data_IF_548384126391
#
_entry.id   IF_548384126391
#
_cell.length_a   1.000
_cell.length_b   1.000
_cell.length_c   1.000
_cell.angle_alpha   90.00
_cell.angle_beta   90.00
_cell.angle_gamma   90.00
#
_symmetry.space_group_name_H-M   'P 1'
#
loop_
_entity.id
_entity.type
_entity.pdbx_description
1 polymer ?
#
# COMPACT_ATOMS: atom_id res chain seq x y z
N UNK A 1 -0.38 21.96 -3.30
CA UNK A 1 0.55 21.18 -3.49
C UNK A 1 0.64 19.94 -3.60
N UNK A 2 1.11 18.98 -4.76
CA UNK A 2 1.37 17.69 -4.55
C UNK A 2 1.96 16.89 -3.63
N UNK A 3 1.43 16.48 -3.11
CA UNK A 3 2.24 15.61 -2.10
C UNK A 3 3.54 15.34 -2.92
N UNK A 4 4.60 14.97 -1.63
CA UNK A 4 6.40 14.71 -2.52
C UNK A 4 6.88 14.20 -1.39
N UNK A 5 7.07 12.65 -2.26
CA UNK A 5 7.39 11.64 -1.53
C UNK A 5 9.13 12.02 -0.58
N UNK A 6 9.85 12.75 -1.62
CA UNK A 6 11.55 12.86 -1.16
C UNK A 6 11.18 13.68 -0.25
N UNK A 7 10.22 15.06 0.14
CA UNK A 7 10.54 16.03 1.28
C UNK A 7 9.60 15.08 2.47
N UNK A 8 8.60 14.19 2.67
CA UNK A 8 8.28 13.48 3.29
C UNK A 8 7.52 12.08 3.34
N UNK A 9 8.24 11.02 3.26
CA UNK A 9 7.97 9.88 3.47
C UNK A 9 6.72 9.32 4.23
N UNK A 10 5.75 8.49 3.84
CA UNK A 10 5.11 7.96 5.35
C UNK A 10 5.68 6.97 6.05
N UNK A 11 5.10 7.19 7.04
CA UNK A 11 5.18 5.94 8.26
C UNK A 11 4.55 4.63 7.69
N UNK A 12 5.52 3.06 8.37
CA UNK A 12 4.86 2.25 8.42
C UNK A 12 3.33 2.29 8.82
N UNK A 13 3.00 2.84 9.64
CA UNK A 13 1.39 2.91 9.94
C UNK A 13 0.57 4.11 9.36
N UNK A 14 0.72 5.45 8.74
CA UNK A 14 0.44 5.92 7.83
C UNK A 14 -0.09 5.36 6.51
N UNK A 15 1.41 4.27 5.76
CA UNK A 15 0.96 3.27 4.70
C UNK A 15 -0.09 2.65 4.99
N UNK A 16 0.19 1.41 6.07
CA UNK A 16 -1.19 0.99 6.62
C UNK A 16 -2.62 1.35 6.53
N UNK A 17 -3.04 2.76 7.08
CA UNK A 17 -3.94 3.73 7.12
C UNK A 17 -4.32 3.92 5.90
N UNK A 18 -3.67 3.95 4.89
CA UNK A 18 -4.06 4.91 3.58
C UNK A 18 -4.21 3.80 2.77
N UNK A 19 -3.43 2.64 2.48
CA UNK A 19 -3.87 1.23 1.75
C UNK A 19 -5.58 1.06 2.44
N UNK A 20 -5.64 0.63 3.44
CA UNK A 20 -6.93 0.03 4.14
C UNK A 20 -7.73 0.86 3.60
N UNK A 21 -7.75 2.29 3.64
CA UNK A 21 -8.86 3.22 3.20
C UNK A 21 -9.18 2.56 1.80
N UNK A 22 -7.95 3.15 0.86
CA UNK A 22 -7.72 2.50 -0.48
C UNK A 22 -8.82 0.49 -0.54
N UNK A 23 -8.60 0.29 -0.13
CA UNK A 23 -8.76 -1.51 -0.19
C UNK A 23 -10.43 -1.51 0.38
N UNK A 24 -10.55 -0.79 1.13
CA UNK A 24 -11.87 -0.47 1.64
C UNK A 24 -13.06 0.37 0.83
N UNK A 25 -12.29 1.53 -0.20
CA UNK A 25 -13.46 2.05 -0.77
C UNK A 25 -13.34 1.24 -2.27
N UNK A 26 -13.16 0.18 -2.49
CA UNK A 26 -13.28 -1.24 -3.59
C UNK A 26 -13.83 -1.94 -3.32
N UNK A 27 -13.43 -2.45 -2.05
CA UNK A 27 -14.24 -3.75 -1.49
C UNK A 27 -15.69 -4.05 -0.76
N UNK A 28 -15.71 -3.15 -0.18
CA UNK A 28 -17.32 -2.27 0.81
C UNK A 28 -17.36 -1.22 0.80
N UNK A 29 -17.94 -0.86 -0.62
CA UNK A 29 -18.31 0.57 -0.84
C UNK A 29 -19.75 1.13 -0.03
N UNK A 30 -20.41 0.29 0.07
CA UNK A 30 -21.69 0.38 1.23
C UNK A 30 -21.00 0.87 2.47
N UNK A 31 -19.82 0.57 2.89
CA UNK A 31 -19.32 0.79 4.19
C UNK A 31 -18.71 1.89 4.73
N UNK A 32 -17.97 2.26 3.18
CA UNK A 32 -17.31 3.36 2.79
C UNK A 32 -18.13 4.87 2.76
N UNK A 33 -17.62 6.25 3.19
CA UNK A 33 -16.32 6.43 3.93
C UNK A 33 -16.42 5.77 5.06
N UNK A 34 -15.36 5.36 5.44
CA UNK A 34 -14.69 4.68 7.16
C UNK A 34 -15.13 5.50 8.34
N UNK A 35 -15.15 4.82 9.48
CA UNK A 35 -15.29 5.60 10.96
C UNK A 35 -13.82 5.20 11.26
N UNK A 36 -13.53 5.64 12.78
CA UNK A 36 -12.26 5.43 13.12
C UNK A 36 -11.85 3.65 13.29
N UNK A 37 -13.29 3.53 13.77
CA UNK A 37 -13.03 2.01 14.65
C UNK A 37 -13.25 0.92 13.27
N UNK A 38 -14.04 1.09 12.45
CA UNK A 38 -13.82 0.65 11.25
C UNK A 38 -12.70 0.41 10.32
N UNK A 39 -11.81 1.65 10.42
CA UNK A 39 -10.23 1.52 10.18
C UNK A 39 -9.27 0.78 10.53
N UNK A 40 -9.43 0.85 12.14
CA UNK A 40 -8.89 0.08 12.53
C UNK A 40 -8.98 -1.30 12.84
N UNK A 41 -9.63 -2.02 12.59
CA UNK A 41 -10.28 -3.01 12.11
C UNK A 41 -9.44 -3.90 11.06
N UNK A 42 -9.61 -2.89 10.18
CA UNK A 42 -9.14 -3.10 8.62
C UNK A 42 -7.38 -3.49 8.46
N UNK A 43 -7.20 -2.04 9.36
CA UNK A 43 -5.20 -2.11 9.64
C UNK A 43 -5.16 -3.47 10.43
N UNK A 44 -5.63 -3.96 11.15
CA UNK A 44 -5.11 -5.22 12.47
C UNK A 44 -5.52 -6.30 11.40
N UNK A 45 -6.45 -6.36 10.34
CA UNK A 45 -6.93 -7.62 9.34
C UNK A 45 -5.25 -9.00 10.00
N UNK A 46 -5.27 -9.95 9.98
CA UNK A 46 -4.75 -11.06 9.52
C UNK A 46 -4.36 -11.70 8.54
N UNK A 47 -5.37 -11.23 7.95
CA UNK A 47 -5.05 -11.84 6.92
C UNK A 47 -4.74 -10.57 5.36
N UNK A 48 -4.60 -10.74 4.68
CA UNK A 48 -4.22 -9.93 3.49
C UNK A 48 -3.22 -8.36 3.63
N UNK A 49 -2.42 -8.92 4.82
CA UNK A 49 -1.83 -7.67 5.56
C UNK A 49 -0.23 -7.83 5.88
N UNK A 50 0.59 -7.70 5.51
CA UNK A 50 2.01 -8.43 5.61
C UNK A 50 3.10 -6.88 5.96
N UNK A 51 3.41 -6.45 7.03
CA UNK A 51 2.99 -7.43 8.45
C UNK A 51 1.69 -6.88 8.79
N UNK A 52 1.46 -8.06 9.97
CA UNK A 52 0.04 -7.95 10.36
C UNK A 52 0.53 -7.06 11.93
N UNK A 53 -0.24 -6.05 12.25
CA UNK A 53 0.02 -4.63 12.94
C UNK A 53 -1.22 -4.90 13.66
N UNK A 54 -1.52 -3.89 14.77
CA UNK A 54 -1.77 -3.84 16.21
C UNK A 54 -2.01 -2.29 16.31
N UNK A 55 -2.23 -1.51 15.44
CA UNK A 55 -2.51 -0.54 15.79
C UNK A 55 -3.49 0.22 16.26
N UNK A 56 -3.54 1.16 17.14
CA UNK A 56 -4.44 1.50 18.11
C UNK A 56 -5.06 2.74 17.42
N UNK A 57 -6.43 2.91 18.38
CA UNK A 57 -7.12 4.26 17.87
C UNK A 57 -6.33 5.42 17.62
N UNK A 58 -5.37 5.51 19.12
CA UNK A 58 -4.97 7.03 18.81
C UNK A 58 -3.90 6.97 17.67
N UNK A 59 -2.63 5.47 17.52
CA UNK A 59 -2.08 5.48 16.31
C UNK A 59 -2.56 6.23 15.40
N UNK A 60 -4.27 5.32 14.97
CA UNK A 60 -4.75 5.48 13.46
C UNK A 60 -5.23 7.09 13.70
N UNK A 61 -5.91 7.52 14.75
CA UNK A 61 -5.78 8.90 14.61
C UNK A 61 -4.93 10.00 14.22
N UNK A 62 -3.93 9.75 15.49
CA UNK A 62 -2.43 10.32 14.19
C UNK A 62 -2.92 10.37 13.47
N UNK A 63 -2.47 9.42 12.27
CA UNK A 63 -1.72 8.99 11.05
C UNK A 63 -2.76 9.58 10.13
N UNK A 64 -4.34 9.62 10.80
CA UNK A 64 -5.17 10.21 9.56
C UNK A 64 -5.25 11.79 9.96
N UNK A 65 -4.92 12.16 10.80
CA UNK A 65 -4.46 13.59 11.05
C UNK A 65 -3.53 14.29 9.74
N UNK A 66 -2.19 13.41 9.97
CA UNK A 66 -0.98 13.58 9.20
C UNK A 66 -1.88 13.57 8.05
N UNK A 67 -2.17 12.68 7.18
CA UNK A 67 -2.48 11.92 5.83
C UNK A 67 -3.50 13.68 5.15
N UNK A 68 -4.33 13.56 6.48
CA UNK A 68 -5.20 14.77 5.86
C UNK A 68 -4.26 16.17 5.56
N UNK A 69 -3.46 16.41 6.49
CA UNK A 69 -2.58 17.31 6.51
C UNK A 69 -1.68 17.37 4.64
N UNK A 70 -1.58 16.09 4.36
CA UNK A 70 -0.97 15.74 3.69
C UNK A 70 -1.74 15.93 1.76
N UNK A 71 -3.04 16.45 2.57
CA UNK A 71 -4.05 16.21 1.45
C UNK A 71 -4.43 14.95 1.01
N UNK A 72 -3.78 13.92 1.32
CA UNK A 72 -4.03 12.04 1.28
C UNK A 72 -5.25 11.70 1.68
N UNK A 73 -5.97 12.09 2.42
CA UNK A 73 -7.48 11.54 3.16
C UNK A 73 -8.12 13.05 3.12
N UNK A 74 -9.43 12.79 3.39
CA UNK A 74 -10.37 13.67 3.99
C UNK A 74 -11.36 12.91 4.91
N UNK A 75 -11.57 14.01 5.83
CA UNK A 75 -12.48 13.93 6.70
C UNK A 75 -14.29 14.45 6.83
N UNK A 76 -14.59 13.48 6.41
CA UNK A 76 -16.29 14.05 6.45
C UNK A 76 -17.05 13.99 7.97
N UNK A 77 -17.42 15.11 8.65
CA UNK A 77 -18.09 15.23 9.15
C UNK A 77 -19.58 15.51 8.94
N UNK A 78 -20.55 15.04 8.30
CA UNK A 78 -21.82 15.57 7.83
C UNK A 78 -22.28 14.16 8.47
N UNK A 79 -21.92 13.40 8.74
CA UNK A 79 -22.91 12.38 9.76
C UNK A 79 -22.32 12.72 11.78
N UNK A 80 -23.36 11.44 12.63
CA UNK A 80 -22.71 10.83 13.54
C UNK A 80 -21.93 11.52 14.12
N UNK A 81 -20.82 10.31 13.06
CA UNK A 81 -19.40 9.91 13.38
C UNK A 81 -18.39 10.89 12.10
N UNK A 82 -17.46 11.28 12.20
CA UNK A 82 -16.42 11.44 11.45
C UNK A 82 -15.77 10.47 10.94
N UNK A 83 -16.39 10.47 9.26
CA UNK A 83 -15.68 9.46 8.13
C UNK A 83 -15.06 9.58 7.35
N UNK A 84 -13.72 8.52 7.34
CA UNK A 84 -12.51 8.89 6.48
C UNK A 84 -12.36 8.43 5.41
N UNK A 85 -11.71 9.27 3.64
CA UNK A 85 -11.78 8.44 2.99
C UNK A 85 -10.34 8.97 2.28
N UNK A 86 -9.59 8.31 0.99
CA UNK A 86 -8.89 8.53 0.65
C UNK A 86 -8.46 9.23 -0.70
N UNK A 87 -7.41 10.55 -0.69
CA UNK A 87 -7.58 11.44 -2.01
C UNK A 87 -6.56 10.93 -2.73
N UNK A 88 -5.87 9.80 -2.73
CA UNK A 88 -4.85 9.44 -2.88
C UNK A 88 -4.62 9.44 -4.81
N UNK A 89 -5.13 9.20 -5.62
CA UNK A 89 -4.99 9.49 -7.07
C UNK A 89 -4.25 10.97 -7.23
N UNK A 90 -5.12 12.01 -6.88
CA UNK A 90 -4.84 13.05 -6.91
C UNK A 90 -3.71 13.74 -6.32
N UNK A 91 -3.80 13.07 -4.54
CA UNK A 91 -2.62 13.93 -3.87
C UNK A 91 -1.56 12.96 -4.24
N UNK A 92 -1.20 11.78 -4.95
CA UNK A 92 0.14 11.45 -5.28
C UNK A 92 -0.07 11.68 -7.13
N UNK A 93 -1.23 12.11 -7.81
CA UNK A 93 -0.80 12.27 -9.03
C UNK A 93 -0.72 11.20 -9.76
N UNK A 94 -1.35 9.84 -10.07
CA UNK A 94 -1.45 8.48 -10.39
C UNK A 94 -2.76 8.46 -10.65
N UNK A 95 -2.95 7.19 -12.24
CA UNK A 95 -4.18 6.95 -12.14
C UNK A 95 -4.80 5.97 -11.34
N UNK A 96 -5.87 5.57 -11.82
CA UNK A 96 -6.66 4.19 -10.71
C UNK A 96 -5.76 3.03 -10.75
N UNK A 97 -5.58 2.34 -11.82
CA UNK A 97 -4.85 0.87 -12.13
C UNK A 97 -3.26 1.29 -11.77
N UNK A 98 -2.92 2.53 -11.55
CA UNK A 98 -1.09 2.74 -10.00
C UNK A 98 -1.51 2.49 -9.14
N UNK A 99 -2.51 3.08 -8.34
CA UNK A 99 -3.02 3.48 -7.29
C UNK A 99 -3.42 2.17 -6.27
N UNK A 100 -4.26 1.33 -7.21
CA UNK A 100 -4.21 -0.21 -6.98
C UNK A 100 -3.34 -0.80 -6.69
N UNK A 101 -2.31 -0.88 -7.73
CA UNK A 101 -0.90 -1.59 -7.61
C UNK A 101 -0.34 -1.20 -6.46
N UNK A 102 -0.17 0.27 -5.87
CA UNK A 102 0.53 1.00 -4.18
C UNK A 102 -0.55 0.84 -3.39
N UNK A 103 -1.26 0.70 -3.84
CA UNK A 103 -2.39 0.26 -2.03
C UNK A 103 -1.79 -1.34 -1.65
N UNK A 104 -1.73 -1.76 -2.57
CA UNK A 104 -1.73 -3.53 -2.69
C UNK A 104 0.11 -3.98 -1.82
N UNK A 105 0.58 -3.21 -2.59
CA UNK A 105 2.03 -2.90 -2.03
C UNK A 105 2.50 -2.79 -0.82
N UNK A 106 1.55 -1.58 -0.57
CA UNK A 106 1.37 -1.09 0.77
C UNK A 106 1.16 -1.65 2.23
N UNK A 107 -0.09 -2.59 1.28
CA UNK A 107 -0.67 -3.57 2.62
C UNK A 107 -0.56 -5.21 2.61
N UNK A 108 0.46 -5.64 1.53
CA UNK A 108 0.79 -7.01 1.25
C UNK A 108 2.46 -7.33 1.36
N UNK A 109 3.09 -6.24 1.19
CA UNK A 109 4.79 -6.13 0.97
C UNK A 109 5.04 -6.41 -0.46
N UNK A 110 6.32 -6.61 -0.54
CA UNK A 110 6.55 -7.24 -2.05
C UNK A 110 5.93 -8.10 -2.85
N UNK A 111 5.41 -8.38 -3.88
CA UNK A 111 5.27 -8.73 -4.36
C UNK A 111 5.39 -8.77 -6.53
N UNK A 112 5.22 -10.42 -6.88
CA UNK A 112 5.46 -10.10 -8.38
C UNK A 112 4.76 -9.52 -8.75
N UNK A 113 4.31 -9.17 -10.97
CA UNK A 113 3.54 -8.77 -11.53
C UNK A 113 2.39 -9.43 -11.22
N UNK A 114 2.63 -11.01 -11.39
CA UNK A 114 1.64 -11.81 -11.29
C UNK A 114 1.05 -11.90 -10.01
N UNK A 115 1.30 -11.91 -8.51
CA UNK A 115 0.65 -11.85 -7.46
C UNK A 115 -0.05 -10.49 -7.71
N UNK A 116 0.72 -9.48 -7.96
CA UNK A 116 -0.20 -8.39 -7.88
C UNK A 116 -1.96 -8.20 -8.81
N UNK A 117 -1.47 -8.80 -9.81
CA UNK A 117 -2.77 -9.12 -10.89
C UNK A 117 -3.65 -9.94 -10.19
N UNK A 118 -3.70 -11.31 -9.06
CA UNK A 118 -4.36 -11.80 -9.15
C UNK A 118 -5.29 -11.08 -7.59
N UNK A 119 -4.11 -10.68 -6.86
CA UNK A 119 -4.30 -9.60 -5.22
C UNK A 119 -5.16 -8.48 -5.53
N UNK A 120 -5.23 -8.23 -6.99
CA UNK A 120 -5.96 -6.99 -7.37
C UNK A 120 -7.40 -7.35 -7.80
N UNK A 121 -7.81 -8.66 -8.33
CA UNK A 121 -9.21 -9.01 -8.73
C UNK A 121 -10.15 -8.09 -8.27
N UNK A 122 -10.18 -7.75 -6.89
CA UNK A 122 -11.40 -6.92 -5.94
C UNK A 122 -11.67 -5.84 -6.71
N UNK A 123 -10.31 -4.96 -6.25
CA UNK A 123 -10.53 -3.62 -6.75
C UNK A 123 -10.31 -3.59 -8.30
N UNK A 124 -9.69 -4.12 -9.03
CA UNK A 124 -9.54 -3.32 -10.49
C UNK A 124 -9.29 -4.67 -11.08
N UNK A 125 -9.62 -5.13 -12.36
CA UNK A 125 -9.19 -6.37 -13.05
C UNK A 125 -8.44 -6.01 -13.91
N UNK A 126 -7.20 -6.12 -14.16
CA UNK A 126 -6.35 -5.97 -14.96
C UNK A 126 -6.50 -7.05 -15.86
N UNK A 127 -6.47 -7.33 -17.59
CA UNK A 127 -6.29 -7.34 -18.68
C UNK A 127 -5.56 -8.64 -18.90
N UNK A 128 -4.54 -8.64 -18.61
CA UNK A 128 -2.99 -9.82 -18.21
C UNK A 128 -1.89 -8.90 -17.30
N UNK A 129 -0.83 -9.51 -17.14
CA UNK A 129 0.27 -9.76 -16.50
C UNK A 129 0.98 -8.22 -17.08
N UNK A 130 1.10 -8.22 -18.28
CA UNK A 130 1.78 -7.20 -19.48
C UNK A 130 1.06 -5.77 -18.33
N UNK A 131 -0.15 -5.57 -18.40
CA UNK A 131 -0.45 -4.61 -17.90
C UNK A 131 -0.36 -4.05 -16.74
N UNK A 132 0.11 -5.06 -15.97
CA UNK A 132 0.52 -4.30 -14.27
C UNK A 132 1.63 -4.05 -14.59
N UNK A 133 2.64 -4.91 -15.47
CA UNK A 133 4.15 -5.02 -15.74
C UNK A 133 4.24 -3.11 -16.13
N UNK A 134 3.55 -3.02 -17.18
CA UNK A 134 3.22 -1.67 -17.94
C UNK A 134 3.08 -0.69 -16.56
N UNK A 135 2.11 -0.39 -15.70
CA UNK A 135 1.68 0.30 -14.97
C UNK A 135 3.22 0.18 -13.92
N UNK A 136 3.82 -0.95 -13.55
CA UNK A 136 4.80 -0.67 -12.59
C UNK A 136 5.93 0.13 -13.12
N UNK A 137 6.27 -0.45 -14.83
CA UNK A 137 7.20 0.50 -15.20
C UNK A 137 7.08 2.19 -15.27
N UNK A 138 5.91 2.48 -15.27
CA UNK A 138 5.61 3.66 -15.66
C UNK A 138 6.01 4.34 -13.83
N UNK A 139 5.45 3.28 -13.01
CA UNK A 139 5.93 3.98 -12.03
C UNK A 139 7.69 4.05 -11.25
N UNK A 140 7.92 3.16 -11.82
CA UNK A 140 9.39 3.16 -11.63
C UNK A 140 10.18 4.51 -12.42
N UNK A 141 9.78 4.67 -13.51
CA UNK A 141 10.08 5.89 -14.38
C UNK A 141 9.85 7.17 -14.24
N UNK A 142 9.41 7.06 -13.21
CA UNK A 142 8.23 8.48 -12.69
C UNK A 142 9.30 9.54 -12.90
N UNK A 143 8.79 10.69 -13.61
CA UNK A 143 9.97 11.59 -13.59
C UNK A 143 10.16 12.21 -11.95
N UNK A 144 10.97 12.88 -11.81
CA UNK A 144 11.47 13.80 -10.55
C UNK A 144 10.93 15.49 -10.69
N UNK A 145 9.93 15.61 -11.52
CA UNK A 145 9.15 16.93 -11.68
C UNK A 145 7.53 16.60 -11.17
N UNK A 146 8.09 15.10 -11.06
CA UNK A 146 6.47 14.68 -10.62
C UNK A 146 6.25 14.32 -9.57
N UNK A 147 8.29 13.75 -8.75
CA UNK A 147 8.31 13.58 -7.34
C UNK A 147 8.89 12.36 -7.24
N UNK A 148 9.49 11.28 -8.63
CA UNK A 148 10.30 10.60 -9.13
C UNK A 148 9.67 9.19 -8.62
N UNK A 149 10.34 8.10 -8.52
CA UNK A 149 9.94 7.07 -8.88
C UNK A 149 9.31 6.53 -7.46
N UNK A 150 8.27 5.92 -7.79
CA UNK A 150 7.30 5.47 -6.52
C UNK A 150 6.93 3.39 -6.50
N UNK A 151 7.28 2.86 -7.25
CA UNK A 151 7.87 1.27 -7.29
C UNK A 151 9.57 1.14 -7.39
N UNK A 152 10.25 0.24 -6.98
CA UNK A 152 10.99 -0.46 -7.20
C UNK A 152 10.80 -1.55 -7.73
N UNK A 153 11.32 -2.00 -8.77
CA UNK A 153 11.95 -3.64 -9.17
C UNK A 153 13.18 -4.12 -8.54
N UNK A 154 12.90 -5.46 -7.62
CA UNK A 154 14.09 -5.62 -6.73
C UNK A 154 14.93 -6.76 -7.67
N UNK A 155 16.23 -7.30 -7.22
CA UNK A 155 17.05 -8.21 -8.23
C UNK A 155 16.57 -9.66 -8.02
N UNK A 156 16.51 -10.07 -8.81
CA UNK A 156 15.68 -11.62 -8.64
C UNK A 156 16.46 -12.31 -7.25
N UNK A 157 15.89 -12.74 -6.68
CA UNK A 157 16.44 -13.58 -5.61
C UNK A 157 16.64 -15.35 -6.27
N UNK A 158 17.42 -15.91 -5.24
CA UNK A 158 17.50 -17.38 -5.94
C UNK A 158 17.55 -18.07 -5.92
N UNK A 159 16.48 -18.78 -7.16
CA UNK A 159 15.65 -19.51 -7.38
C UNK A 159 14.75 -19.38 -7.67
N UNK A 160 14.14 -17.83 -7.89
CA UNK A 160 12.88 -17.63 -8.21
C UNK A 160 13.00 -17.07 -9.49
N UNK A 161 11.60 -17.16 -10.06
CA UNK A 161 11.64 -17.18 -11.72
C UNK A 161 11.30 -16.03 -12.06
N UNK A 162 10.76 -14.96 -11.25
CA UNK A 162 10.23 -13.44 -11.11
C UNK A 162 10.67 -12.74 -9.98
N UNK A 163 10.96 -11.37 -10.76
CA UNK A 163 11.21 -10.00 -9.58
C UNK A 163 10.30 -9.89 -9.15
N UNK A 164 10.48 -9.20 -7.75
CA UNK A 164 9.77 -8.88 -7.00
C UNK A 164 9.25 -6.98 -7.01
N UNK A 165 8.61 -6.55 -6.67
CA UNK A 165 8.21 -5.35 -6.45
C UNK A 165 7.94 -4.80 -5.23
N UNK A 166 8.58 -3.09 -4.60
CA UNK A 166 8.33 -2.37 -3.74
C UNK A 166 7.77 -1.51 -3.95
N UNK A 167 6.71 -1.33 -3.24
CA UNK A 167 6.59 0.81 -2.76
C UNK A 167 7.71 1.89 -2.76
N UNK A 168 8.08 3.06 -3.03
CA UNK A 168 8.80 3.83 -2.15
C UNK A 168 8.34 4.55 -1.48
N UNK A 169 6.51 4.57 -0.84
CA UNK A 169 6.22 5.27 -0.43
C UNK A 169 6.20 6.07 1.01
N UNK A 170 7.16 5.07 1.81
CA UNK A 170 7.71 4.83 3.09
C UNK A 170 9.35 5.78 2.92
N UNK A 171 9.88 5.57 1.64
CA UNK A 171 11.18 6.26 2.07
C UNK A 171 11.70 5.22 0.88
N UNK A 172 13.23 5.37 0.58
CA UNK A 172 14.41 4.47 -0.11
C UNK A 172 14.50 3.01 0.13
N UNK A 173 14.22 1.97 -0.13
CA UNK A 173 14.33 0.59 0.35
C UNK A 173 15.90 -0.04 0.10
N UNK A 174 16.10 -0.53 1.02
CA UNK A 174 17.21 -1.44 0.83
C UNK A 174 17.48 -2.75 -0.19
N UNK A 175 17.86 -2.59 -1.12
CA UNK A 175 17.43 -3.68 -2.10
C UNK A 175 18.13 -4.98 -1.50
N UNK A 176 19.06 -4.64 -0.65
CA UNK A 176 19.73 -6.19 -0.19
C UNK A 176 18.79 -6.77 0.73
N UNK A 177 18.76 -5.82 1.89
CA UNK A 177 17.52 -6.33 2.90
C UNK A 177 16.55 -7.04 2.45
N UNK A 178 15.79 -5.86 1.59
CA UNK A 178 14.49 -6.19 1.32
C UNK A 178 14.01 -8.05 0.50
N UNK A 179 15.72 -7.89 -0.52
CA UNK A 179 15.66 -9.52 -1.30
C UNK A 179 16.10 -10.64 -0.32
N UNK A 180 16.53 -10.46 0.96
CA UNK A 180 16.91 -11.13 2.23
C UNK A 180 15.95 -11.35 2.72
N UNK A 181 15.27 -10.02 3.45
CA UNK A 181 13.54 -10.28 3.82
C UNK A 181 12.80 -11.02 3.08
N UNK A 182 12.93 -11.37 1.85
CA UNK A 182 11.68 -11.90 1.29
C UNK A 182 12.43 -13.33 0.93
N UNK A 183 13.51 -13.81 1.14
CA UNK A 183 14.03 -15.19 0.85
C UNK A 183 13.49 -15.73 3.09
N UNK A 184 13.61 -15.27 3.73
CA UNK A 184 13.99 -15.20 4.96
C UNK A 184 12.04 -15.62 5.44
N UNK A 185 11.19 -14.63 4.05
CA UNK A 185 9.72 -15.03 4.87
C UNK A 185 9.13 -16.18 4.35
N UNK A 186 9.53 -17.13 3.55
CA UNK A 186 9.24 -18.41 3.03
C UNK A 186 10.10 -19.38 3.19
N UNK A 187 8.91 -20.78 4.01
CA UNK A 187 7.94 -20.74 3.79
C UNK A 187 7.13 -19.77 5.42
N UNK A 188 6.46 -18.83 5.37
CA UNK A 188 5.23 -18.54 6.99
C UNK A 188 4.87 -19.34 7.64
N UNK A 189 4.83 -20.12 7.06
CA UNK A 189 4.21 -21.30 8.16
C UNK A 189 4.96 -21.92 8.89
N UNK A 190 6.08 -21.56 8.62
CA UNK A 190 7.23 -22.74 9.31
C UNK A 190 8.21 -21.65 10.10
N UNK A 191 8.36 -20.23 9.83
CA UNK A 191 8.50 -19.25 10.65
C UNK A 191 7.63 -19.06 11.98
N UNK A 192 6.59 -19.31 11.85
CA UNK A 192 5.25 -19.03 12.72
C UNK A 192 5.32 -20.37 13.73
N UNK A 193 5.94 -21.54 13.40
CA UNK A 193 5.96 -22.61 14.20
C UNK A 193 7.34 -22.63 15.07
N UNK A 194 7.86 -21.57 14.39
CA UNK A 194 9.41 -21.98 15.21
C UNK A 194 9.33 -20.55 16.45
N UNK A 195 8.40 -19.81 16.05
CA UNK A 195 8.56 -18.49 17.29
C UNK A 195 7.43 -19.03 18.25
N UNK A 196 6.47 -20.13 18.11
CA UNK A 196 5.55 -20.57 19.30
C UNK A 196 5.85 -21.21 20.22
#
# INVERSE_FOLDING_TARGET
>A
MSFNLADRPLTAIEARVLGTLMEKARTVPDSYPLTLNSLVIGCNQKTTRDPVMSVSDAEAQEALDELKRLSLVHENTGGRSARWEHNFQRGVGVPEQSAVLLGLLMLRGPQTAGELRINAERWYRFADISSVEGFLDELQERSEEKGGALVLQLPRAPGAREQRWVHLLCGPVDVSTAASGAQNAAPPGLQARVEA
#
